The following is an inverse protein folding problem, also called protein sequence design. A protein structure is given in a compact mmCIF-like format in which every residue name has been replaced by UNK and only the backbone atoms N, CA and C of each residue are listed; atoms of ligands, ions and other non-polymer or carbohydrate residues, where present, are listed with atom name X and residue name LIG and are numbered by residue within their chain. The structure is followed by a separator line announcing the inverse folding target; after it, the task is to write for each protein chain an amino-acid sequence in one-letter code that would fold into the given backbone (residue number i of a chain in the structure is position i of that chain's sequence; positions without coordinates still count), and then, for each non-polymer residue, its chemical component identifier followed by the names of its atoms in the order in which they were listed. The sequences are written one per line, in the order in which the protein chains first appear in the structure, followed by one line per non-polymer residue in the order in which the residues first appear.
data_IF_419661737490
#
_entry.id   IF_419661737490
#
_cell.length_a   1.000
_cell.length_b   1.000
_cell.length_c   1.000
_cell.angle_alpha   90.00
_cell.angle_beta   90.00
_cell.angle_gamma   90.00
#
_symmetry.space_group_name_H-M   'P 1'
#
loop_
_entity.id
_entity.type
_entity.pdbx_description
1 polymer ?
#
# COMPACT_ATOMS: atom_id res chain seq x y z
N UNK A 1 8.27 -14.34 3.15
CA UNK A 1 8.54 -14.42 4.34
C UNK A 1 7.59 -13.02 5.04
N UNK A 2 6.66 -14.21 6.08
CA UNK A 2 5.77 -14.10 6.78
C UNK A 2 6.13 -13.21 7.94
N UNK A 3 4.88 -12.60 8.96
CA UNK A 3 5.46 -11.86 10.14
C UNK A 3 5.70 -12.27 11.39
N UNK A 4 6.67 -13.86 10.81
CA UNK A 4 7.26 -14.62 12.16
C UNK A 4 8.68 -13.74 12.25
N UNK A 5 9.23 -13.36 11.94
CA UNK A 5 10.60 -12.93 11.81
C UNK A 5 10.78 -11.84 13.02
N UNK A 6 9.35 -10.77 13.09
CA UNK A 6 9.74 -9.71 14.12
C UNK A 6 9.10 -10.38 15.63
N UNK A 7 8.47 -11.50 15.11
CA UNK A 7 7.63 -12.10 17.13
C UNK A 7 8.43 -12.58 17.91
N UNK A 8 9.85 -12.94 17.59
CA UNK A 8 10.55 -13.67 18.03
C UNK A 8 11.15 -12.84 19.29
N UNK A 9 11.24 -11.75 19.20
CA UNK A 9 11.37 -10.62 20.76
C UNK A 9 9.63 -10.75 21.48
N UNK A 10 10.31 -10.85 22.72
CA UNK A 10 9.15 -11.42 23.47
C UNK A 10 8.85 -9.91 24.25
N UNK A 11 9.07 -8.90 23.12
CA UNK A 11 8.75 -7.15 23.52
C UNK A 11 7.74 -6.42 22.83
N UNK A 12 6.94 -6.32 23.51
CA UNK A 12 5.30 -5.48 23.17
C UNK A 12 5.38 -4.45 22.72
N UNK A 13 5.44 -4.53 21.43
CA UNK A 13 5.54 -3.40 20.21
C UNK A 13 4.30 -3.06 19.57
N UNK A 14 4.37 -1.80 19.42
CA UNK A 14 3.09 -1.40 17.82
C UNK A 14 3.98 -0.65 17.34
N UNK A 15 4.11 -1.64 15.52
CA UNK A 15 4.75 -0.52 14.68
C UNK A 15 3.71 -0.52 13.41
N UNK A 16 4.31 0.56 12.58
CA UNK A 16 3.41 0.72 11.19
C UNK A 16 4.77 1.26 10.22
N UNK A 17 4.69 0.32 9.25
CA UNK A 17 5.55 0.59 8.24
C UNK A 17 4.91 1.31 6.44
N UNK A 18 6.08 1.75 6.48
CA UNK A 18 5.80 2.69 4.87
C UNK A 18 6.92 2.03 4.04
N UNK A 19 6.13 2.19 2.21
CA UNK A 19 7.00 2.07 1.73
C UNK A 19 6.94 2.41 0.40
N UNK A 20 7.42 4.04 -0.54
CA UNK A 20 6.91 4.92 -0.95
C UNK A 20 6.58 4.11 -2.16
N UNK A 21 5.56 4.38 -3.61
CA UNK A 21 5.92 4.15 -4.73
C UNK A 21 6.83 4.50 -5.47
N UNK A 22 7.68 3.08 -6.30
CA UNK A 22 9.06 3.40 -6.82
C UNK A 22 10.25 2.98 -6.28
N UNK A 23 10.08 2.16 -4.49
CA UNK A 23 11.28 1.94 -3.91
C UNK A 23 11.95 3.21 -3.41
N UNK A 24 12.01 4.48 -3.52
CA UNK A 24 12.58 5.69 -3.39
C UNK A 24 12.88 5.81 -1.58
N UNK A 25 11.47 5.28 -0.56
CA UNK A 25 11.58 5.63 0.87
C UNK A 25 10.91 4.17 1.59
N UNK A 26 11.90 4.24 2.74
CA UNK A 26 11.29 2.89 3.86
C UNK A 26 11.22 3.49 5.19
N UNK A 27 10.08 3.89 5.34
CA UNK A 27 9.75 4.25 7.13
C UNK A 27 9.24 3.07 7.85
N UNK A 28 9.75 3.31 9.32
CA UNK A 28 8.58 2.51 10.05
C UNK A 28 8.51 3.94 11.29
N UNK A 29 7.60 3.69 11.65
CA UNK A 29 7.26 4.41 13.24
C UNK A 29 6.77 2.99 13.64
N UNK A 30 7.21 3.26 14.92
CA UNK A 30 7.58 2.11 16.21
C UNK A 30 7.33 2.89 17.60
N UNK A 31 6.76 2.20 18.70
CA UNK A 31 6.13 2.83 19.49
C UNK A 31 5.94 1.89 20.89
N UNK A 32 6.13 2.34 22.21
CA UNK A 32 6.25 1.87 23.35
C UNK A 32 5.33 3.07 24.00
N UNK A 33 4.58 3.05 24.98
CA UNK A 33 4.13 4.35 26.03
C UNK A 33 4.83 5.18 26.11
N UNK A 34 6.70 4.90 26.55
CA UNK A 34 6.98 5.88 27.12
C UNK A 34 8.25 6.33 25.79
N UNK A 35 8.47 5.51 24.66
CA UNK A 35 9.34 6.42 23.42
C UNK A 35 8.26 5.66 21.97
N UNK A 36 8.34 6.93 21.33
CA UNK A 36 8.01 6.39 19.45
C UNK A 36 9.61 6.64 18.99
N UNK A 37 10.11 5.82 18.18
CA UNK A 37 11.10 6.32 17.22
C UNK A 37 10.28 6.16 15.92
N UNK A 38 10.79 7.05 14.68
CA UNK A 38 10.54 7.18 13.81
C UNK A 38 11.97 7.12 12.49
N UNK A 39 11.74 5.66 11.36
CA UNK A 39 13.09 5.61 11.22
C UNK A 39 12.78 5.66 9.27
N UNK A 40 13.34 6.40 8.95
CA UNK A 40 13.57 6.46 7.40
C UNK A 40 14.77 6.28 6.93
N UNK A 41 14.42 5.49 5.77
CA UNK A 41 15.99 5.48 5.27
C UNK A 41 15.13 5.58 3.41
N UNK A 42 16.65 6.57 2.79
CA UNK A 42 16.26 6.85 2.04
C UNK A 42 17.48 7.71 0.84
N UNK A 43 17.28 8.19 -0.45
CA UNK A 43 18.35 8.57 -0.57
C UNK A 43 17.88 10.14 -0.95
N UNK A 44 18.91 11.28 0.03
CA UNK A 44 18.16 12.45 -0.14
C UNK A 44 17.81 13.07 -1.50
N UNK A 45 18.38 12.53 -2.72
CA UNK A 45 18.07 13.49 -3.83
C UNK A 45 16.81 12.87 -4.70
N UNK A 46 16.41 11.91 -4.03
CA UNK A 46 15.08 11.00 -4.24
C UNK A 46 15.43 9.74 -5.36
N UNK A 47 16.86 9.21 -5.80
CA UNK A 47 16.68 7.97 -6.37
C UNK A 47 16.08 6.64 -5.84
N UNK A 48 15.52 5.84 -6.38
CA UNK A 48 14.62 4.75 -6.27
C UNK A 48 16.10 4.02 -5.90
N UNK A 49 16.05 2.62 -4.67
CA UNK A 49 16.62 1.55 -4.93
C UNK A 49 15.72 0.27 -4.14
N UNK A 50 15.95 -0.61 -4.93
CA UNK A 50 14.65 -2.08 -4.64
C UNK A 50 15.09 -2.62 -3.23
N UNK A 51 15.90 -2.54 -2.03
CA UNK A 51 16.46 -2.54 -0.93
C UNK A 51 15.70 -1.58 -0.10
N UNK A 52 14.64 -0.27 -0.28
CA UNK A 52 14.32 0.48 0.21
C UNK A 52 12.58 0.34 0.17
N UNK A 53 12.41 -0.94 1.22
CA UNK A 53 11.21 -1.50 1.82
C UNK A 53 11.07 -1.40 3.11
N UNK A 54 10.19 -0.89 3.54
CA UNK A 54 9.82 -0.95 4.97
C UNK A 54 9.76 -1.89 6.28
N UNK A 55 9.45 -2.96 5.66
CA UNK A 55 9.85 -4.44 6.14
C UNK A 55 10.59 -4.74 7.13
N UNK A 56 12.18 -4.61 5.71
CA UNK A 56 13.30 -5.39 5.53
C UNK A 56 14.56 -4.59 6.33
N UNK A 57 14.35 -3.08 5.95
CA UNK A 57 15.38 -2.04 6.51
C UNK A 57 14.38 -0.39 7.58
N UNK A 58 13.79 -0.27 7.35
CA UNK A 58 13.34 0.57 8.81
C UNK A 58 12.67 -0.16 9.85
N UNK A 59 11.90 -1.30 9.99
CA UNK A 59 11.24 -1.96 11.03
C UNK A 59 12.43 -2.60 11.80
N UNK A 60 12.98 -3.04 11.16
CA UNK A 60 13.99 -3.46 12.31
C UNK A 60 15.20 -2.79 12.76
N UNK A 61 15.45 -1.80 12.01
CA UNK A 61 16.35 -0.57 12.69
C UNK A 61 15.41 0.09 13.75
N UNK A 62 14.32 0.37 14.02
CA UNK A 62 13.67 0.98 14.33
C UNK A 62 12.83 0.29 16.00
N UNK A 63 13.15 -1.48 15.97
CA UNK A 63 13.01 -2.32 16.55
C UNK A 63 13.76 -1.85 17.64
N UNK A 64 15.14 -2.20 16.96
CA UNK A 64 16.37 -2.27 17.56
C UNK A 64 16.37 -0.97 18.59
N UNK A 65 16.22 -0.17 17.79
CA UNK A 65 16.46 1.51 18.80
C UNK A 65 15.74 1.54 19.54
N UNK A 66 14.35 0.71 19.57
CA UNK A 66 13.37 1.41 20.73
C UNK A 66 13.89 -0.35 21.59
N UNK A 67 14.45 -1.24 21.72
CA UNK A 67 15.05 -2.70 22.41
C UNK A 67 16.46 -2.11 23.44
N UNK A 68 16.71 -1.08 22.67
CA UNK A 68 17.66 -0.52 23.40
C UNK A 68 17.56 0.29 24.14
N UNK A 69 16.64 1.36 23.86
CA UNK A 69 16.18 2.32 24.58
C UNK A 69 15.34 2.14 25.98
N UNK A 70 14.63 0.94 25.79
CA UNK A 70 13.44 0.07 26.76
C UNK A 70 14.04 -0.83 27.66
N UNK A 71 15.81 -1.40 27.12
CA UNK A 71 16.50 -2.21 27.59
C UNK A 71 15.34 -3.90 27.90
N UNK A 72 14.76 -3.31 26.78
CA UNK A 72 13.50 -4.37 26.74
C UNK A 72 12.44 -4.97 27.48
N UNK A 73 12.41 -3.88 28.37
CA UNK A 73 11.55 -3.90 29.58
C UNK A 73 10.26 -2.55 29.10
N UNK A 74 9.39 -2.99 28.81
CA UNK A 74 8.22 -2.06 28.77
C UNK A 74 7.20 -2.29 29.13
N UNK A 75 6.61 -1.43 29.51
CA UNK A 75 5.06 -1.08 30.52
C UNK A 75 3.85 -0.74 29.40
N UNK A 76 3.33 -1.87 28.78
CA UNK A 76 2.39 -1.74 27.95
C UNK A 76 1.03 -0.79 28.79
N UNK A 77 0.28 -0.35 27.70
CA UNK A 77 -1.32 0.20 28.35
C UNK A 77 -1.74 -0.72 28.43
N UNK A 78 -2.79 -1.21 29.83
CA UNK A 78 -3.92 -1.71 30.10
C UNK A 78 -5.09 -0.97 29.20
N UNK A 79 -5.98 -1.99 28.96
CA UNK A 79 -6.98 -1.56 28.14
C UNK A 79 -7.87 -0.73 28.68
N UNK A 80 -8.75 0.19 28.25
CA UNK A 80 -9.78 1.18 28.78
C UNK A 80 -11.02 0.07 29.44
N UNK A 81 -11.35 0.28 30.58
CA UNK A 81 -12.61 -0.88 31.32
C UNK A 81 -13.47 0.23 30.37
N UNK A 82 -13.90 0.91 29.63
CA UNK A 82 -14.80 1.32 28.47
C UNK A 82 -15.08 0.24 27.50
N UNK A 83 -13.84 -0.50 27.29
CA UNK A 83 -13.71 -1.78 26.57
C UNK A 83 -14.75 -2.85 26.37
N UNK A 84 -14.93 -3.65 25.74
CA UNK A 84 -15.97 -5.14 26.05
C UNK A 84 -15.30 -5.94 24.89
N UNK A 85 -15.63 -6.98 25.60
CA UNK A 85 -15.17 -8.27 24.52
C UNK A 85 -16.30 -8.56 23.83
N UNK A 86 -16.32 -9.28 22.94
CA UNK A 86 -17.43 -10.20 22.07
C UNK A 86 -17.31 -11.06 21.17
N UNK A 87 -17.99 -12.21 20.71
CA UNK A 87 -17.82 -12.59 20.04
C UNK A 87 -18.28 -11.88 18.51
N UNK A 88 -17.59 -11.94 17.32
CA UNK A 88 -17.85 -11.62 16.21
C UNK A 88 -17.54 -12.52 14.86
N UNK A 89 -18.00 -12.68 14.16
CA UNK A 89 -17.70 -13.29 12.46
C UNK A 89 -16.12 -12.89 12.47
N UNK A 90 -15.33 -14.01 11.97
CA UNK A 90 -14.02 -14.14 11.55
C UNK A 90 -13.72 -12.97 10.51
N UNK A 91 -15.12 -13.47 9.76
CA UNK A 91 -14.69 -11.90 8.09
C UNK A 91 -15.04 -10.91 7.98
N UNK A 92 -16.02 -10.66 9.34
CA UNK A 92 -16.55 -9.26 8.89
C UNK A 92 -16.74 -8.50 10.06
N UNK A 93 -16.08 -8.95 11.26
CA UNK A 93 -15.73 -8.51 12.33
C UNK A 93 -17.27 -7.97 12.87
N UNK A 94 -18.48 -8.18 12.34
CA UNK A 94 -19.49 -7.58 13.17
C UNK A 94 -20.14 -8.99 13.85
N UNK A 95 -21.28 -9.02 15.04
CA UNK A 95 -21.98 -10.04 15.84
C UNK A 95 -22.01 -11.06 15.08
N UNK A 96 -21.75 -12.20 15.18
CA UNK A 96 -22.33 -13.09 14.52
C UNK A 96 -23.91 -13.47 13.95
N UNK A 97 -24.18 -14.24 12.78
CA UNK A 97 -25.71 -14.63 12.16
C UNK A 97 -25.19 -16.26 12.39
N UNK A 98 -26.03 -16.93 12.45
CA UNK A 98 -26.33 -18.34 12.54
C UNK A 98 -25.29 -18.99 11.26
N UNK A 99 -25.37 -18.25 10.32
CA UNK A 99 -24.50 -18.91 8.97
C UNK A 99 -23.14 -18.86 8.75
N UNK A 100 -22.40 -18.20 10.20
CA UNK A 100 -21.15 -17.75 9.96
C UNK A 100 -20.17 -19.28 10.53
N UNK A 101 -19.68 -19.14 9.83
CA UNK A 101 -18.68 -20.54 10.07
C UNK A 101 -17.85 -20.91 10.60
N UNK A 102 -17.26 -19.27 10.88
CA UNK A 102 -16.05 -19.59 11.89
C UNK A 102 -16.30 -18.00 13.00
N UNK A 103 -16.23 -17.61 14.40
CA UNK A 103 -16.23 -16.46 14.91
C UNK A 103 -14.60 -16.81 15.66
N UNK A 104 -14.49 -15.38 16.22
CA UNK A 104 -13.93 -14.88 17.30
C UNK A 104 -14.05 -13.63 17.58
N UNK A 105 -13.04 -14.06 19.32
CA UNK A 105 -13.39 -13.13 20.17
C UNK A 105 -12.90 -11.18 19.60
N UNK A 106 -13.29 -10.72 19.51
CA UNK A 106 -12.31 -8.97 19.41
C UNK A 106 -13.47 -8.23 20.30
N UNK A 107 -12.04 -7.26 20.36
CA UNK A 107 -12.76 -6.15 21.29
C UNK A 107 -13.82 -5.23 20.43
N UNK A 108 -14.49 -4.44 21.08
CA UNK A 108 -15.62 -3.42 21.06
C UNK A 108 -15.70 -2.60 22.01
N UNK A 109 -16.30 -1.41 21.64
CA UNK A 109 -16.78 -0.40 22.52
C UNK A 109 -18.38 -0.37 22.51
N UNK A 110 -19.08 -0.66 23.69
CA UNK A 110 -20.15 -0.38 24.21
C UNK A 110 -20.73 0.43 23.74
N UNK A 111 -21.75 0.33 23.53
CA UNK A 111 -23.00 1.83 23.02
C UNK A 111 -21.89 2.02 21.38
N UNK A 112 -21.03 2.03 20.91
CA UNK A 112 -20.44 2.72 19.89
C UNK A 112 -20.11 1.61 18.83
N UNK A 113 -19.42 0.96 18.71
CA UNK A 113 -19.45 -0.34 17.55
C UNK A 113 -20.72 -0.69 16.96
N UNK A 114 -20.78 -1.04 15.86
CA UNK A 114 -21.72 -1.75 15.03
C UNK A 114 -22.29 -2.87 15.98
N UNK A 115 -23.79 -2.90 16.21
CA UNK A 115 -24.22 -4.23 16.66
C UNK A 115 -25.05 -5.10 16.23
N UNK A 116 -24.99 -4.54 14.88
CA UNK A 116 -25.58 -5.83 13.70
C UNK A 116 -25.16 -6.56 13.77
N UNK A 117 -26.14 -7.75 13.14
CA UNK A 117 -25.64 -9.51 12.87
C UNK A 117 -24.35 -9.31 11.55
N UNK A 118 -24.23 -10.44 11.18
CA UNK A 118 -22.88 -10.38 10.44
C UNK A 118 -24.35 -10.38 9.07
N UNK A 119 -24.01 -9.87 8.15
CA UNK A 119 -24.71 -9.64 6.66
C UNK A 119 -24.62 -10.37 5.55
N UNK A 120 -23.13 -10.67 5.71
CA UNK A 120 -22.46 -11.10 4.56
C UNK A 120 -22.39 -12.61 4.43
N UNK A 121 -22.30 -13.45 5.33
CA UNK A 121 -22.82 -15.11 5.38
C UNK A 121 -24.51 -15.04 5.49
N UNK A 122 -24.92 -16.14 4.57
CA UNK A 122 -26.50 -15.99 4.19
C UNK A 122 -26.65 -17.85 4.20
N UNK A 123 -27.92 -18.35 4.53
CA UNK A 123 -28.08 -19.17 4.00
C UNK A 123 -28.72 -19.62 2.99
N UNK A 124 -28.45 -19.76 1.65
CA UNK A 124 -28.55 -20.46 0.47
C UNK A 124 -28.99 -21.63 -0.08
N UNK A 125 -29.85 -22.34 -0.11
CA UNK A 125 -30.10 -24.02 -0.17
C UNK A 125 -29.20 -25.06 1.02
N UNK A 126 -29.07 -24.40 2.72
CA UNK A 126 -29.32 -25.55 3.19
C UNK A 126 -28.09 -25.18 3.50
N UNK A 127 -26.82 -24.18 2.61
CA UNK A 127 -25.09 -23.68 2.85
C UNK A 127 -25.27 -22.47 2.96
N UNK A 128 -23.92 -22.28 4.27
CA UNK A 128 -24.01 -20.77 4.62
C UNK A 128 -22.71 -20.22 2.91
N UNK A 129 -23.20 -19.46 2.60
CA UNK A 129 -22.36 -18.63 1.37
C UNK A 129 -22.12 -17.36 1.96
N UNK A 130 -20.86 -16.91 0.96
CA UNK A 130 -20.59 -15.05 1.21
C UNK A 130 -21.17 -14.40 -0.11
N UNK A 131 -22.18 -13.53 0.58
CA UNK A 131 -23.01 -12.83 -0.13
C UNK A 131 -22.18 -11.29 -0.03
N UNK A 132 -21.36 -10.64 -0.77
CA UNK A 132 -20.93 -9.25 -0.43
C UNK A 132 -21.93 -8.78 -1.12
N UNK A 133 -21.19 -7.09 -0.75
CA UNK A 133 -22.16 -5.94 -1.30
C UNK A 133 -21.82 -5.76 -2.33
N UNK A 134 -22.91 -5.28 -3.04
CA UNK A 134 -22.53 -4.70 -4.94
C UNK A 134 -21.33 -4.31 -4.82
N UNK A 135 -20.65 -3.53 -4.05
CA UNK A 135 -20.03 -2.63 -3.90
C UNK A 135 -18.52 -3.71 -4.29
N UNK A 136 -18.62 -4.31 -3.40
CA UNK A 136 -17.64 -5.54 -3.49
C UNK A 136 -17.49 -6.69 -4.08
N UNK A 137 -18.69 -7.15 -4.42
CA UNK A 137 -18.86 -8.30 -5.48
C UNK A 137 -18.23 -8.29 -6.33
N UNK A 138 -17.64 -7.23 -7.34
CA UNK A 138 -16.44 -6.81 -8.43
C UNK A 138 -14.99 -7.13 -7.19
N UNK A 139 -15.17 -7.25 -6.30
CA UNK A 139 -13.55 -7.64 -5.58
C UNK A 139 -14.10 -9.21 -5.57
N UNK A 140 -15.02 -9.40 -4.84
CA UNK A 140 -15.58 -10.92 -4.82
C UNK A 140 -14.61 -11.85 -5.83
N UNK A 141 -14.71 -11.69 -7.07
CA UNK A 141 -14.00 -12.15 -7.95
C UNK A 141 -12.50 -12.00 -8.59
N UNK A 142 -12.18 -11.15 -7.49
CA UNK A 142 -10.73 -11.13 -7.25
C UNK A 142 -9.71 -12.55 -6.17
N UNK A 143 -10.26 -13.30 -5.81
CA UNK A 143 -9.74 -14.44 -6.19
C UNK A 143 -9.26 -14.67 -7.49
N UNK A 144 -8.99 -13.96 -8.04
CA UNK A 144 -8.44 -14.30 -9.50
C UNK A 144 -8.29 -15.47 -10.07
N UNK A 145 -8.24 -16.56 -10.20
CA UNK A 145 -8.20 -17.29 -11.07
C UNK A 145 -8.81 -16.53 -12.04
N UNK A 146 -7.67 -16.09 -12.68
CA UNK A 146 -8.03 -15.08 -14.34
C UNK A 146 -8.74 -15.86 -15.13
N UNK A 147 -9.69 -15.71 -15.05
CA UNK A 147 -11.09 -16.49 -16.57
C UNK A 147 -10.05 -15.84 -17.55
N UNK A 148 -9.73 -16.46 -18.37
CA UNK A 148 -9.31 -16.04 -19.96
C UNK A 148 -9.71 -15.13 -20.65
N UNK A 149 -10.78 -14.27 -19.86
CA UNK A 149 -11.73 -13.60 -20.56
C UNK A 149 -11.64 -12.21 -19.60
N UNK A 150 -11.09 -12.13 -18.58
CA UNK A 150 -10.62 -10.54 -18.07
C UNK A 150 -10.43 -9.66 -18.63
N UNK A 151 -10.72 -8.23 -18.55
CA UNK A 151 -10.45 -7.27 -19.20
C UNK A 151 -8.82 -6.97 -19.07
N UNK A 152 -8.03 -6.69 -19.66
CA UNK A 152 -6.47 -5.73 -19.18
C UNK A 152 -6.80 -4.93 -18.23
N UNK A 153 -6.51 -4.03 -17.60
CA UNK A 153 -6.68 -3.06 -17.15
C UNK A 153 -5.21 -2.49 -16.66
N UNK A 154 -4.88 -0.96 -16.74
CA UNK A 154 -3.95 -0.46 -15.96
C UNK A 154 -3.95 0.20 -14.60
N UNK A 155 -3.63 -0.44 -13.83
CA UNK A 155 -3.88 -0.30 -12.35
C UNK A 155 -2.74 1.03 -11.72
N UNK A 156 -1.89 1.11 -12.64
CA UNK A 156 -0.63 2.42 -12.09
C UNK A 156 -0.16 2.86 -13.36
N UNK A 157 -0.18 3.80 -13.67
CA UNK A 157 -0.90 5.36 -13.36
C UNK A 157 -2.43 4.94 -13.17
N UNK A 158 -2.91 5.89 -12.57
CA UNK A 158 -4.66 5.78 -12.61
C UNK A 158 -4.51 7.21 -13.91
N UNK A 159 -6.33 6.75 -14.72
CA UNK A 159 -6.21 7.73 -15.84
C UNK A 159 -6.05 8.94 -15.46
N UNK A 160 -6.26 9.90 -16.17
CA UNK A 160 -5.87 11.56 -15.76
C UNK A 160 -5.41 11.99 -14.47
N UNK A 161 -4.04 10.96 -14.00
CA UNK A 161 -3.30 11.60 -13.03
C UNK A 161 -2.18 12.38 -13.50
N UNK A 162 -1.72 13.19 -12.47
CA UNK A 162 -0.74 14.75 -12.46
C UNK A 162 0.36 14.28 -11.56
N UNK A 163 1.71 14.19 -12.48
CA UNK A 163 2.77 13.91 -11.58
C UNK A 163 3.30 15.13 -12.08
N UNK A 164 4.56 15.53 -10.84
CA UNK A 164 5.16 16.81 -10.71
C UNK A 164 6.83 16.37 -11.04
N UNK A 165 7.65 17.05 -11.94
CA UNK A 165 9.04 16.67 -11.93
C UNK A 165 9.72 17.74 -11.07
N UNK A 166 10.35 17.78 -9.95
CA UNK A 166 11.03 18.35 -8.91
C UNK A 166 12.38 19.02 -9.75
N UNK A 167 13.12 19.93 -9.57
CA UNK A 167 14.53 20.35 -9.75
C UNK A 167 15.61 19.73 -9.64
N UNK A 168 15.17 19.17 -8.44
CA UNK A 168 16.38 18.69 -7.55
C UNK A 168 16.10 17.37 -7.68
N UNK A 169 15.30 16.44 -8.23
CA UNK A 169 14.59 14.99 -8.24
C UNK A 169 15.38 14.36 -8.96
N UNK A 170 16.47 14.87 -9.66
CA UNK A 170 16.94 14.04 -11.15
C UNK A 170 16.36 12.99 -11.82
N UNK A 171 16.37 11.61 -12.28
CA UNK A 171 15.69 11.11 -13.19
C UNK A 171 14.25 10.34 -12.18
N UNK A 172 13.50 11.18 -12.45
CA UNK A 172 12.13 9.94 -11.87
C UNK A 172 11.65 9.21 -12.70
N UNK A 173 11.02 8.24 -12.15
CA UNK A 173 10.24 7.05 -12.68
C UNK A 173 9.02 7.11 -11.86
N UNK A 174 8.19 6.19 -12.81
CA UNK A 174 7.29 5.85 -12.30
C UNK A 174 6.69 4.41 -12.73
N UNK A 175 6.25 3.42 -11.49
CA UNK A 175 5.86 2.18 -12.27
C UNK A 175 4.40 2.29 -12.82
N UNK A 176 4.57 1.33 -13.78
CA UNK A 176 3.34 0.80 -15.00
C UNK A 176 2.73 -0.39 -14.48
N UNK A 177 2.12 -0.80 -14.41
CA UNK A 177 0.98 -1.97 -13.90
C UNK A 177 -0.27 -2.08 -14.60
N UNK A 178 -0.22 -3.73 -15.12
CA UNK A 178 -1.91 -3.73 -15.21
C UNK A 178 -2.16 -5.22 -14.48
N UNK A 179 -3.71 -5.69 -14.17
CA UNK A 179 -4.03 -6.60 -14.17
C UNK A 179 -4.71 -7.19 -15.17
N UNK A 180 -5.78 -8.37 -15.34
CA UNK A 180 -6.44 -9.27 -16.36
C UNK A 180 -5.57 -9.95 -17.28
N UNK A 181 -4.39 -9.91 -17.22
CA UNK A 181 -3.86 -10.77 -18.41
C UNK A 181 -2.56 -11.07 -17.61
N UNK A 182 -2.33 -12.44 -18.30
CA UNK A 182 -1.25 -12.99 -17.95
C UNK A 182 -0.32 -13.25 -18.95
N UNK A 183 1.02 -14.06 -18.83
CA UNK A 183 1.81 -14.32 -20.45
C UNK A 183 2.79 -12.42 -20.18
N UNK A 184 2.79 -12.34 -21.34
CA UNK A 184 4.00 -11.28 -21.69
C UNK A 184 3.39 -10.29 -22.14
N UNK A 185 3.17 -8.60 -21.72
CA UNK A 185 2.85 -7.24 -22.04
C UNK A 185 3.53 -6.35 -22.56
N UNK A 186 2.98 -6.15 -23.40
CA UNK A 186 3.55 -5.09 -24.44
C UNK A 186 2.79 -3.47 -23.78
N UNK A 187 3.53 -2.32 -23.24
CA UNK A 187 4.00 -1.40 -22.93
C UNK A 187 4.36 -0.49 -23.85
N UNK A 188 3.41 0.91 -24.48
CA UNK A 188 3.42 1.85 -25.05
C UNK A 188 3.32 2.95 -24.25
N UNK A 189 4.19 3.98 -24.88
CA UNK A 189 4.48 5.43 -24.51
C UNK A 189 4.17 6.60 -25.55
N UNK A 190 3.16 7.15 -25.62
CA UNK A 190 2.40 7.94 -26.84
C UNK A 190 2.92 6.86 -27.97
N UNK A 191 2.31 6.28 -28.36
CA UNK A 191 2.13 4.76 -29.58
C UNK A 191 3.59 4.48 -29.54
N UNK A 192 4.24 4.45 -28.83
CA UNK A 192 5.96 3.97 -29.35
C UNK A 192 6.06 3.29 -28.13
N UNK A 193 6.66 1.84 -28.92
CA UNK A 193 7.18 0.53 -27.38
C UNK A 193 7.75 1.38 -26.54
N UNK A 194 7.40 1.24 -25.76
CA UNK A 194 8.57 1.24 -24.84
C UNK A 194 9.36 -0.31 -24.19
N UNK A 195 8.23 -1.26 -23.63
CA UNK A 195 9.14 -2.70 -23.27
C UNK A 195 8.31 -3.57 -22.98
N UNK A 196 8.81 -4.79 -23.09
CA UNK A 196 7.67 -6.23 -23.07
C UNK A 196 8.53 -6.66 -21.54
N UNK A 197 7.34 -7.18 -20.79
CA UNK A 197 7.29 -8.00 -19.51
C UNK A 197 6.84 -9.05 -19.11
N UNK A 198 6.54 -9.69 -18.75
CA UNK A 198 5.91 -11.07 -17.88
C UNK A 198 4.77 -10.17 -16.75
N UNK A 199 3.72 -10.46 -16.92
CA UNK A 199 3.10 -10.15 -15.96
C UNK A 199 3.17 -11.39 -14.51
N UNK A 200 2.77 -10.74 -13.44
CA UNK A 200 1.69 -9.59 -12.95
C UNK A 200 3.31 -8.72 -12.50
N UNK A 201 4.43 -8.85 -13.16
CA UNK A 201 5.53 -7.58 -12.95
C UNK A 201 5.63 -6.48 -13.72
N UNK A 202 6.17 -5.52 -12.57
CA UNK A 202 6.13 -4.03 -13.13
C UNK A 202 7.16 -3.37 -13.94
N UNK A 203 6.78 -2.58 -15.05
CA UNK A 203 7.81 -1.64 -15.58
C UNK A 203 8.04 -0.69 -15.33
N UNK A 204 9.34 -0.19 -15.65
CA UNK A 204 10.11 1.27 -14.37
C UNK A 204 9.46 2.53 -15.84
N UNK A 205 8.84 2.88 -16.31
CA UNK A 205 9.07 4.27 -17.04
C UNK A 205 9.50 5.84 -16.83
N UNK A 206 10.79 6.67 -17.26
CA UNK A 206 11.48 7.58 -17.04
C UNK A 206 10.18 9.09 -17.12
N UNK A 207 10.18 9.60 -16.26
CA UNK A 207 9.06 10.80 -16.62
C UNK A 207 9.50 12.09 -17.36
N UNK A 208 9.23 12.38 -18.21
CA UNK A 208 9.01 13.50 -18.94
C UNK A 208 8.31 14.53 -19.34
N UNK A 209 8.39 15.47 -19.23
CA UNK A 209 7.41 16.76 -18.90
C UNK A 209 6.56 16.62 -20.60
N UNK A 210 4.87 17.11 -20.37
CA UNK A 210 3.78 17.02 -21.17
C UNK A 210 2.96 15.88 -20.62
N UNK A 211 1.97 15.82 -21.26
CA UNK A 211 0.63 15.17 -21.67
C UNK A 211 1.20 13.41 -22.22
N UNK A 212 1.26 12.62 -21.78
CA UNK A 212 1.24 11.27 -22.17
C UNK A 212 0.16 10.35 -22.29
N UNK A 213 0.09 9.37 -23.49
CA UNK A 213 -0.73 8.10 -23.40
C UNK A 213 -0.20 7.64 -23.02
N UNK A 214 -0.40 6.43 -22.13
CA UNK A 214 0.12 4.80 -22.15
C UNK A 214 -0.76 3.75 -22.10
N UNK A 215 -0.33 2.98 -22.98
CA UNK A 215 -1.33 1.87 -23.17
C UNK A 215 -0.17 0.51 -23.16
N UNK A 216 -1.48 -0.74 -22.47
CA UNK A 216 -0.98 -1.90 -22.52
C UNK A 216 -1.26 -2.82 -23.56
N UNK A 217 -0.36 -3.68 -23.75
CA UNK A 217 -1.23 -4.98 -24.66
C UNK A 217 -0.41 -6.51 -24.14
N UNK A 218 -1.83 -7.18 -24.08
CA UNK A 218 -1.34 -8.98 -24.23
C UNK A 218 -0.86 -9.70 -25.48
N UNK A 219 -0.60 -10.72 -25.55
CA UNK A 219 -0.61 -11.46 -26.70
C UNK A 219 -1.48 -12.21 -27.32
N UNK A 220 -2.53 -11.74 -26.41
CA UNK A 220 -4.02 -11.93 -27.70
C UNK A 220 -4.66 -10.86 -27.93
N UNK A 221 -4.04 -9.98 -28.02
CA UNK A 221 -4.26 -8.16 -28.79
C UNK A 221 -5.46 -7.85 -28.12
N UNK A 222 -5.48 -7.77 -26.25
CA UNK A 222 -6.64 -6.82 -25.75
C UNK A 222 -5.48 -5.74 -25.08
N UNK A 223 -6.04 -4.77 -24.73
CA UNK A 223 -5.43 -3.45 -24.61
C UNK A 223 -6.21 -3.01 -24.03
N UNK A 224 -5.60 -1.79 -22.84
CA UNK A 224 -5.95 -1.01 -22.11
C UNK A 224 -5.46 0.53 -22.18
N UNK A 225 -5.61 1.85 -22.00
CA UNK A 225 -4.91 2.80 -22.53
C UNK A 225 -5.47 4.08 -21.58
N UNK A 226 -4.45 4.68 -21.37
CA UNK A 226 -4.65 5.65 -20.04
C UNK A 226 -3.79 7.19 -20.47
N UNK A 227 -4.67 8.43 -20.19
CA UNK A 227 -3.65 9.66 -19.99
C UNK A 227 -3.18 10.13 -19.30
N UNK A 228 -2.09 10.42 -18.52
CA UNK A 228 -1.74 11.41 -17.63
C UNK A 228 -0.66 12.35 -17.95
N UNK A 229 -0.57 13.75 -16.68
CA UNK A 229 0.05 14.70 -17.74
C UNK A 229 0.96 14.76 -16.46
N UNK A 230 2.48 15.32 -16.86
CA UNK A 230 3.64 15.33 -15.97
C UNK A 230 3.91 16.99 -16.47
N UNK A 231 3.91 17.77 -15.24
CA UNK A 231 4.05 18.75 -14.93
C UNK A 231 5.25 19.34 -14.09
N UNK A 232 6.34 20.01 -15.12
CA UNK A 232 8.03 20.46 -14.39
C UNK A 232 7.77 22.00 -13.09
N UNK A 233 7.77 21.55 -12.31
CA UNK A 233 7.89 22.95 -11.62
C UNK A 233 9.06 23.45 -11.57
N UNK A 234 8.90 25.01 -11.77
CA UNK A 234 10.56 25.25 -11.84
C UNK A 234 11.11 26.05 -10.58
N UNK A 235 12.47 26.01 -10.37
CA UNK A 235 12.64 26.29 -8.86
C UNK A 235 12.07 27.91 -9.04
N UNK A 236 11.95 28.54 -7.81
CA UNK A 236 11.97 29.94 -8.05
C UNK A 236 13.23 30.09 -7.74
N UNK A 237 13.26 31.37 -8.37
CA UNK A 237 14.66 32.19 -9.10
C UNK A 237 15.42 32.63 -7.38
N UNK A 238 16.47 31.47 -7.08
CA UNK A 238 17.52 31.96 -6.15
C UNK A 238 17.71 33.63 -6.07
N UNK A 239 16.83 34.42 -5.25
CA UNK A 239 17.32 35.67 -5.35
C UNK A 239 18.32 36.09 -4.26
N UNK A 240 19.75 36.70 -4.81
CA UNK A 240 20.82 37.08 -4.25
C UNK A 240 20.56 36.97 -2.98
N UNK A 241 20.85 36.36 -1.97
CA UNK A 241 21.02 36.69 -0.37
C UNK A 241 21.79 38.22 -0.69
N UNK A 242 21.44 39.31 -0.06
CA UNK A 242 22.02 40.77 0.30
C UNK A 242 23.04 40.02 1.57
N UNK A 243 24.25 40.47 1.59
CA UNK A 243 25.18 40.76 2.62
C UNK A 243 24.27 41.16 3.99
N UNK A 244 24.47 41.22 4.92
CA UNK A 244 24.18 41.35 5.97
C UNK A 244 25.54 42.35 6.40
N UNK A 245 25.03 44.05 6.15
CA UNK A 245 26.05 44.63 6.63
C UNK A 245 26.08 44.91 8.33
N UNK A 246 27.05 44.12 9.09
CA UNK A 246 27.06 44.24 10.00
C UNK A 246 27.76 45.80 10.58
N UNK A 247 26.49 46.59 11.28
CA UNK A 247 27.28 47.70 11.79
C UNK A 247 27.96 47.28 13.21
#
# INVERSE_FOLDING_TARGET
MRREALVDQNMNIAFKTGTSYGLRDAWTAAYTPEYTIVVWFGDPAGFPNPVLTGLKLAAPTAIEMLSWATQNKIKWYAPPSSLGRRTVCALSGLPPSESCPTHRIDWYIPGISRNDRCSIHQMRRGEPVIVWPSELALMSSTRRVYTEDSPITITSPLNNTQFFITPTGGKQKIALRSEGASGFLFWYIDNQFFGKIKAPKEIFWQLSPGQHNISVMDEKGRSDSITIEVLSLSSPAVLPLKPLELQ
#
